data_IF_162894846419
#
_entry.id   IF_162894846419
#
_cell.length_a   1.000
_cell.length_b   1.000
_cell.length_c   1.000
_cell.angle_alpha   90.00
_cell.angle_beta   90.00
_cell.angle_gamma   90.00
#
_symmetry.space_group_name_H-M   'P 1'
#
loop_
_entity.id
_entity.type
_entity.pdbx_description
1 polymer ?
#
# COMPACT_ATOMS: atom_id res chain seq x y z
N UNK A 1 -7.77 -13.74 -5.68
CA UNK A 1 -7.73 -12.42 -5.31
C UNK A 1 -8.92 -12.97 -4.09
N UNK A 2 -9.34 -12.08 -3.07
CA UNK A 2 -10.27 -12.72 -2.00
C UNK A 2 -11.83 -12.23 -2.50
N UNK A 3 -12.94 -12.99 -2.07
CA UNK A 3 -14.28 -13.27 -2.68
C UNK A 3 -15.11 -12.09 -1.50
N UNK A 4 -15.59 -11.22 -2.15
CA UNK A 4 -16.67 -10.39 -1.65
C UNK A 4 -17.60 -11.46 -0.74
N UNK A 5 -17.75 -11.85 0.96
CA UNK A 5 -19.05 -11.94 1.04
C UNK A 5 -20.04 -11.47 0.12
N UNK A 6 -21.41 -12.92 0.41
CA UNK A 6 -22.37 -12.22 -0.72
C UNK A 6 -23.12 -11.50 -0.31
N UNK A 7 -23.47 -11.43 1.18
CA UNK A 7 -24.60 -10.02 1.76
C UNK A 7 -23.46 -8.89 1.57
N UNK A 8 -22.55 -8.57 2.01
CA UNK A 8 -21.92 -7.18 1.87
C UNK A 8 -21.81 -6.76 0.15
N UNK A 9 -21.66 -7.82 -0.79
CA UNK A 9 -21.73 -7.52 -1.86
C UNK A 9 -23.05 -7.20 -2.67
N UNK A 10 -24.34 -8.16 -1.77
CA UNK A 10 -25.41 -7.54 -2.01
C UNK A 10 -26.25 -6.15 -1.49
N UNK A 11 -25.52 -5.72 -0.54
CA UNK A 11 -25.42 -4.21 0.41
C UNK A 11 -25.04 -3.06 -0.81
N UNK A 12 -23.57 -3.60 -0.98
CA UNK A 12 -22.73 -3.26 -2.07
C UNK A 12 -23.99 -2.39 -3.32
N UNK A 13 -24.25 -3.28 -3.67
CA UNK A 13 -25.43 -3.53 -4.87
C UNK A 13 -26.41 -2.80 -5.11
N UNK A 14 -26.42 -2.69 -3.65
CA UNK A 14 -27.92 -1.40 -3.39
C UNK A 14 -27.82 0.07 -3.90
N UNK A 15 -26.73 0.00 -3.94
CA UNK A 15 -26.20 1.25 -4.67
C UNK A 15 -26.19 1.08 -5.67
N UNK A 16 -26.52 0.59 -6.51
CA UNK A 16 -26.30 0.16 -8.11
C UNK A 16 -27.82 1.16 -8.80
N UNK A 17 -27.66 3.09 -8.66
CA UNK A 17 -28.06 3.20 -8.90
C UNK A 17 -27.65 4.45 -10.15
N UNK A 18 -28.82 5.66 -10.36
CA UNK A 18 -28.20 5.95 -12.17
C UNK A 18 -28.28 7.41 -11.54
N UNK A 19 -29.01 8.33 -10.64
CA UNK A 19 -29.09 9.59 -10.31
C UNK A 19 -29.29 9.71 -8.87
N UNK A 20 -28.70 10.78 -8.68
CA UNK A 20 -28.23 11.63 -7.09
C UNK A 20 -29.45 11.39 -6.31
N UNK A 21 -30.86 11.96 -6.37
CA UNK A 21 -31.97 11.49 -5.40
C UNK A 21 -32.04 10.31 -4.81
N UNK A 22 -32.07 9.07 -5.73
CA UNK A 22 -32.09 7.45 -5.94
C UNK A 22 -30.58 7.48 -4.83
N UNK A 23 -29.67 7.78 -5.17
CA UNK A 23 -28.40 7.36 -4.39
C UNK A 23 -28.15 8.28 -2.97
N UNK A 24 -29.06 9.23 -2.55
CA UNK A 24 -29.10 9.75 -1.41
C UNK A 24 -30.60 8.90 -0.45
N UNK A 25 -30.78 8.59 -1.45
CA UNK A 25 -32.03 7.74 -0.57
C UNK A 25 -31.81 6.00 -0.35
N UNK A 26 -30.66 5.83 -0.99
CA UNK A 26 -30.23 4.73 -0.79
C UNK A 26 -29.24 4.38 0.54
N UNK A 27 -28.26 5.76 0.42
CA UNK A 27 -27.71 6.06 1.71
C UNK A 27 -28.23 5.87 2.60
N UNK A 28 -29.26 7.39 2.77
CA UNK A 28 -30.22 7.43 4.30
C UNK A 28 -31.26 5.97 4.62
N UNK A 29 -31.09 5.34 3.46
CA UNK A 29 -32.07 3.96 4.02
C UNK A 29 -31.32 3.34 5.78
N UNK A 30 -32.25 3.51 6.60
CA UNK A 30 -31.94 2.68 7.73
C UNK A 30 -31.75 1.15 8.07
N UNK A 31 -30.42 0.77 8.44
CA UNK A 31 -30.38 -0.52 8.43
C UNK A 31 -30.19 -1.17 10.13
N UNK A 32 -31.13 -2.73 9.91
CA UNK A 32 -31.00 -2.62 11.30
C UNK A 32 -29.38 -2.97 12.32
N UNK A 33 -28.34 -2.67 11.47
CA UNK A 33 -27.14 -2.36 12.24
C UNK A 33 -26.86 -1.08 12.32
N UNK A 34 -27.61 0.08 11.84
CA UNK A 34 -27.52 0.93 12.43
C UNK A 34 -27.72 0.97 14.36
N UNK A 35 -28.46 0.31 14.76
CA UNK A 35 -28.47 0.50 16.47
C UNK A 35 -29.66 -1.06 16.63
N UNK A 36 -28.21 -1.72 17.63
CA UNK A 36 -27.05 -1.29 18.45
C UNK A 36 -25.86 -1.52 16.61
N UNK A 37 -24.87 -0.38 17.07
CA UNK A 37 -23.98 -0.99 16.09
C UNK A 37 -22.61 -1.53 16.73
N UNK A 38 -22.46 -2.80 15.90
CA UNK A 38 -21.40 -3.43 16.05
C UNK A 38 -19.94 -3.09 15.20
N UNK A 39 -18.47 -3.19 15.63
CA UNK A 39 -17.40 -2.80 14.63
C UNK A 39 -17.04 -3.68 14.21
N UNK A 40 -17.12 -5.05 15.00
CA UNK A 40 -16.47 -6.02 14.61
C UNK A 40 -17.16 -6.82 12.98
N UNK A 41 -18.68 -6.50 12.90
CA UNK A 41 -19.12 -7.02 12.12
C UNK A 41 -19.89 -6.22 11.27
N UNK A 42 -20.24 -4.94 11.90
CA UNK A 42 -20.73 -3.45 10.54
C UNK A 42 -19.84 -2.63 10.24
N UNK A 43 -18.69 -2.91 10.65
CA UNK A 43 -17.81 -2.19 9.79
C UNK A 43 -17.75 -2.00 8.33
N UNK A 44 -17.71 -3.15 7.84
CA UNK A 44 -17.76 -3.00 6.24
C UNK A 44 -18.95 -2.30 5.49
N UNK A 45 -19.90 -2.51 6.13
CA UNK A 45 -20.95 -1.95 6.02
C UNK A 45 -21.05 -0.46 5.86
N UNK A 46 -20.58 -0.10 7.17
CA UNK A 46 -20.46 1.26 6.95
C UNK A 46 -19.57 2.05 6.39
N UNK A 47 -18.16 1.37 6.49
CA UNK A 47 -17.24 2.20 5.53
C UNK A 47 -17.72 2.10 4.14
N UNK A 48 -18.50 1.16 3.30
CA UNK A 48 -19.52 1.18 2.34
C UNK A 48 -20.10 2.94 2.40
N UNK A 49 -20.95 2.65 3.25
CA UNK A 49 -22.38 3.69 3.09
C UNK A 49 -21.34 4.87 3.06
N UNK A 50 -20.43 5.35 3.81
CA UNK A 50 -19.94 6.78 4.33
C UNK A 50 -18.80 6.34 3.23
N UNK A 51 -18.38 5.56 2.34
CA UNK A 51 -17.59 6.39 0.61
C UNK A 51 -18.77 6.20 -0.31
N UNK A 52 -19.49 6.07 -0.01
CA UNK A 52 -21.36 6.51 -0.91
C UNK A 52 -21.43 8.00 -0.47
N UNK A 53 -21.49 8.14 0.38
CA UNK A 53 -22.16 9.51 1.19
C UNK A 53 -20.91 10.00 0.58
N UNK A 54 -19.58 10.80 0.89
CA UNK A 54 -18.53 11.22 0.40
C UNK A 54 -18.38 11.47 -1.11
N UNK A 55 -18.67 10.70 -1.63
CA UNK A 55 -18.47 9.99 -3.31
C UNK A 55 -20.23 11.31 -3.71
N UNK A 56 -21.21 11.06 -3.18
CA UNK A 56 -22.57 11.58 -3.61
C UNK A 56 -22.13 12.94 -3.16
N UNK A 57 -21.42 13.64 -2.16
CA UNK A 57 -21.06 15.09 -2.35
C UNK A 57 -20.48 15.67 -3.21
N UNK A 58 -19.59 15.07 -3.89
CA UNK A 58 -18.52 15.41 -4.85
C UNK A 58 -18.94 15.69 -6.29
N UNK A 59 -20.28 14.13 -6.89
CA UNK A 59 -21.18 14.38 -7.73
C UNK A 59 -22.33 15.92 -7.16
N UNK A 60 -22.98 15.98 -6.22
CA UNK A 60 -23.98 16.88 -6.44
C UNK A 60 -22.87 18.68 -6.68
N UNK A 61 -21.93 18.48 -6.12
CA UNK A 61 -21.10 19.80 -6.58
C UNK A 61 -20.41 19.60 -7.90
N UNK A 62 -20.27 18.75 -8.44
CA UNK A 62 -20.16 18.57 -9.96
C UNK A 62 -18.17 18.89 -9.65
N UNK A 63 -17.99 18.78 -8.89
CA UNK A 63 -16.20 18.90 -8.71
C UNK A 63 -15.72 17.71 -9.78
N UNK A 64 -16.34 16.72 -9.86
CA UNK A 64 -15.44 15.23 -10.61
C UNK A 64 -15.21 16.30 -12.03
N UNK A 65 -16.02 17.02 -12.44
CA UNK A 65 -15.80 17.52 -14.08
C UNK A 65 -14.65 18.50 -13.85
N UNK A 66 -13.79 18.85 -12.77
CA UNK A 66 -13.20 19.86 -12.58
C UNK A 66 -11.95 19.29 -12.76
N UNK A 67 -10.57 20.44 -13.40
CA UNK A 67 -9.32 20.03 -12.62
C UNK A 67 -9.12 20.05 -10.90
N UNK A 68 -8.53 19.25 -10.58
CA UNK A 68 -7.96 19.07 -8.82
C UNK A 68 -6.53 19.07 -8.90
N UNK A 69 -6.28 19.65 -7.64
CA UNK A 69 -4.66 19.51 -7.51
C UNK A 69 -4.56 17.81 -6.68
N UNK A 70 -3.11 17.13 -7.02
CA UNK A 70 -2.94 15.96 -6.57
C UNK A 70 -3.90 15.32 -5.08
N UNK A 71 -3.04 16.76 -3.87
CA UNK A 71 -3.49 16.48 -2.62
C UNK A 71 -5.49 16.48 -2.61
N UNK A 72 -6.01 17.32 -3.24
CA UNK A 72 -7.45 17.61 -3.26
C UNK A 72 -8.38 16.17 -3.45
N UNK A 73 -7.92 15.41 -4.71
CA UNK A 73 -7.86 14.16 -5.36
C UNK A 73 -7.81 13.11 -3.92
N UNK A 74 -6.78 12.80 -3.24
CA UNK A 74 -6.36 12.12 -2.49
C UNK A 74 -7.18 12.11 -1.05
N UNK A 75 -7.62 13.63 -0.88
CA UNK A 75 -8.49 13.69 0.02
C UNK A 75 -9.79 13.40 0.25
N UNK A 76 -10.47 14.38 -1.02
CA UNK A 76 -12.27 13.64 -1.08
C UNK A 76 -12.32 12.72 -2.12
N UNK A 77 -11.22 11.96 -2.61
CA UNK A 77 -11.63 10.97 -3.46
C UNK A 77 -10.86 9.66 -2.86
N UNK A 78 -9.73 9.84 -2.89
CA UNK A 78 -9.36 8.28 -2.79
C UNK A 78 -9.16 8.25 -1.17
N UNK A 79 -9.72 8.82 -0.06
CA UNK A 79 -9.23 9.06 1.16
C UNK A 79 -10.01 7.80 1.65
N UNK A 80 -11.37 7.07 0.72
CA UNK A 80 -12.06 5.83 1.70
C UNK A 80 -10.78 5.01 1.75
N UNK A 81 -9.64 4.64 1.12
CA UNK A 81 -8.60 3.69 0.96
C UNK A 81 -7.66 3.88 2.45
N UNK A 82 -7.76 4.91 2.87
CA UNK A 82 -6.88 4.76 4.34
C UNK A 82 -8.13 4.55 5.38
N UNK A 83 -9.55 4.86 5.07
CA UNK A 83 -10.35 3.61 6.41
C UNK A 83 -10.75 2.78 6.17
N UNK A 84 -10.28 1.94 4.75
CA UNK A 84 -10.72 0.47 4.87
C UNK A 84 -9.76 -0.28 5.66
N UNK A 85 -8.96 0.10 6.22
CA UNK A 85 -8.22 -0.70 7.10
C UNK A 85 -8.45 -0.18 8.46
N UNK A 86 -9.16 0.37 8.81
CA UNK A 86 -9.93 1.03 10.01
C UNK A 86 -10.28 0.27 11.10
N UNK A 87 -10.66 -1.02 10.75
CA UNK A 87 -10.98 -2.40 11.69
C UNK A 87 -10.18 -3.46 11.98
N UNK A 88 -8.97 -3.06 11.13
CA UNK A 88 -7.90 -4.17 11.25
C UNK A 88 -6.93 -3.56 11.92
N UNK A 89 -6.91 -4.69 12.90
CA UNK A 89 -6.19 -4.24 14.57
C UNK A 89 -4.74 -3.98 14.52
N UNK A 90 -4.41 -2.47 14.77
CA UNK A 90 -2.75 -1.62 14.49
C UNK A 90 -2.73 -1.57 13.60
N UNK A 91 -3.66 -1.84 12.33
CA UNK A 91 -2.93 -1.09 11.27
C UNK A 91 -3.21 0.33 10.94
N UNK A 92 -2.12 1.24 10.52
CA UNK A 92 -2.62 2.25 9.80
C UNK A 92 -1.85 2.50 8.09
N UNK A 93 -2.40 3.34 7.92
CA UNK A 93 -2.43 3.61 6.49
C UNK A 93 -1.98 5.39 6.68
N UNK A 94 -0.18 5.49 6.27
CA UNK A 94 0.00 6.82 6.16
C UNK A 94 0.68 7.80 4.83
N UNK A 95 -0.15 8.99 4.88
CA UNK A 95 -0.11 9.68 4.10
C UNK A 95 1.71 10.59 4.16
N UNK A 96 2.26 11.01 2.74
CA UNK A 96 2.94 12.05 2.28
C UNK A 96 4.04 12.17 3.13
N UNK A 97 4.18 11.85 4.06
CA UNK A 97 5.90 12.10 5.16
C UNK A 97 6.85 10.85 5.24
N UNK A 98 5.74 9.73 5.30
CA UNK A 98 6.53 8.45 5.42
C UNK A 98 7.43 7.78 4.75
N UNK A 99 8.17 7.79 4.96
CA UNK A 99 9.00 6.48 4.09
C UNK A 99 9.71 5.22 4.79
N UNK A 100 9.08 4.70 2.92
CA UNK A 100 9.31 2.95 3.50
C UNK A 100 10.31 2.72 4.48
N UNK A 101 10.20 1.63 5.84
CA UNK A 101 11.56 1.41 6.39
C UNK A 101 11.96 0.59 5.48
N UNK A 102 11.15 -0.65 5.12
CA UNK A 102 11.47 -1.91 4.69
C UNK A 102 12.89 -1.03 3.37
N UNK A 103 12.25 -0.10 2.71
CA UNK A 103 13.46 0.35 1.76
C UNK A 103 14.39 1.29 2.47
N UNK A 104 14.66 1.51 3.93
CA UNK A 104 15.38 1.97 4.55
C UNK A 104 16.41 0.88 4.78
N UNK A 105 15.78 0.12 5.22
CA UNK A 105 16.45 -1.13 6.08
C UNK A 105 17.44 -1.42 4.77
N UNK A 106 17.00 -2.24 3.33
CA UNK A 106 17.47 -2.81 2.63
C UNK A 106 18.89 -1.64 2.18
N UNK A 107 18.43 -0.24 1.85
CA UNK A 107 19.44 0.67 1.57
C UNK A 107 20.75 0.69 2.48
N UNK A 108 20.80 0.48 4.02
CA UNK A 108 21.43 0.86 4.78
C UNK A 108 22.05 -0.98 5.32
N UNK A 109 21.57 -1.77 4.51
CA UNK A 109 21.91 -3.55 5.34
C UNK A 109 23.44 -3.25 5.45
N UNK A 110 24.21 -2.76 4.55
CA UNK A 110 26.25 -2.95 4.47
C UNK A 110 26.99 -1.46 5.51
N UNK A 111 25.42 -0.80 5.92
CA UNK A 111 25.79 0.30 7.20
C UNK A 111 27.06 -0.24 8.20
N UNK A 112 28.31 0.28 8.36
CA UNK A 112 28.91 -0.34 9.23
C UNK A 112 29.42 1.02 10.44
N UNK A 113 30.27 -0.10 11.43
CA UNK A 113 29.94 1.25 12.66
C UNK A 113 31.38 2.08 12.39
N UNK A 114 31.42 3.44 13.25
CA UNK A 114 32.22 4.18 12.81
C UNK A 114 33.77 3.97 13.36
N UNK A 115 33.90 3.15 13.95
CA UNK A 115 34.85 2.61 14.32
C UNK A 115 36.26 2.57 13.36
N UNK A 116 35.68 2.10 12.28
CA UNK A 116 36.75 1.87 11.25
C UNK A 116 36.43 3.07 9.51
N UNK A 117 35.67 3.91 9.66
CA UNK A 117 35.25 4.98 8.86
C UNK A 117 34.80 5.65 8.97
N UNK A 118 34.43 6.90 8.83
CA UNK A 118 33.81 8.08 9.44
C UNK A 118 32.20 7.62 8.76
N UNK A 119 31.00 7.53 9.85
CA UNK A 119 29.46 7.21 9.83
C UNK A 119 29.14 8.20 8.86
N UNK A 120 28.65 7.44 7.85
CA UNK A 120 27.70 8.07 6.53
C UNK A 120 26.28 8.33 7.01
N UNK A 121 25.67 9.45 6.71
CA UNK A 121 24.54 9.58 6.98
C UNK A 121 23.26 8.48 6.87
N UNK A 122 22.30 7.83 7.53
CA UNK A 122 21.18 7.06 7.26
C UNK A 122 20.33 7.43 6.02
N UNK A 123 20.69 6.37 5.13
CA UNK A 123 19.43 6.84 3.56
C UNK A 123 18.73 6.27 3.57
N UNK A 124 17.12 7.54 3.97
CA UNK A 124 16.17 7.40 3.64
C UNK A 124 15.02 6.58 2.82
N UNK A 125 14.15 6.08 3.04
CA UNK A 125 13.70 5.36 2.50
C UNK A 125 13.09 5.52 1.12
N UNK A 126 12.21 4.83 0.44
CA UNK A 126 11.60 5.31 -0.92
C UNK A 126 10.21 6.10 -0.13
N UNK A 127 10.18 7.44 -0.52
CA UNK A 127 8.68 7.72 -0.33
C UNK A 127 7.88 7.58 -1.22
N UNK A 128 6.50 6.82 -0.54
CA UNK A 128 5.23 6.97 -1.48
C UNK A 128 4.25 8.19 -1.22
N UNK A 129 2.88 7.75 -1.22
CA UNK A 129 2.17 8.39 -1.07
C UNK A 129 1.42 8.32 0.40
N UNK A 130 1.31 6.61 0.24
CA UNK A 130 0.58 5.76 1.20
C UNK A 130 1.67 4.80 1.56
N UNK A 131 1.83 4.68 2.68
CA UNK A 131 2.28 3.14 3.27
C UNK A 131 1.43 2.47 4.20
N UNK A 132 1.05 1.12 4.46
CA UNK A 132 0.00 0.64 4.97
C UNK A 132 0.76 -0.42 5.87
N UNK A 133 0.62 -0.46 6.65
CA UNK A 133 1.87 -1.01 8.18
C UNK A 133 0.98 -1.18 8.94
N UNK A 134 1.98 -1.88 9.89
CA UNK A 134 1.12 -2.67 11.45
C UNK A 134 2.65 -2.54 12.27
N UNK A 135 2.87 -1.58 12.99
CA UNK A 135 3.90 -0.96 13.84
C UNK A 135 4.98 -0.76 13.16
N UNK A 136 6.12 -1.37 12.91
CA UNK A 136 6.77 -1.35 12.06
C UNK A 136 7.40 -2.14 10.60
N UNK A 137 6.20 -3.39 10.32
CA UNK A 137 6.34 -4.27 9.40
C UNK A 137 5.21 -3.52 8.40
N UNK A 138 5.63 -3.53 7.18
CA UNK A 138 4.86 -2.66 5.73
C UNK A 138 4.13 -4.17 4.72
N UNK A 139 2.98 -3.69 4.72
CA UNK A 139 2.22 -4.82 3.84
C UNK A 139 1.65 -4.75 2.54
N UNK A 140 1.68 -2.62 2.31
CA UNK A 140 1.41 -2.06 1.32
C UNK A 140 1.84 -0.71 1.03
N UNK A 141 1.58 -0.26 0.12
CA UNK A 141 1.85 1.32 -0.23
C UNK A 141 1.38 1.82 -1.61
N UNK A 142 1.03 3.14 -1.77
CA UNK A 142 0.35 3.90 -2.80
C UNK A 142 1.61 4.98 -3.67
N UNK A 143 0.94 5.03 -5.06
CA UNK A 143 1.71 5.77 -5.98
C UNK A 143 0.29 6.92 -6.14
N UNK A 144 0.81 7.86 -6.18
CA UNK A 144 -0.82 9.24 -6.63
C UNK A 144 -0.13 9.94 -8.30
N UNK A 145 -0.23 10.05 -9.12
CA UNK A 145 -0.76 11.26 -10.30
C UNK A 145 -1.73 11.99 -10.05
N UNK A 146 -1.61 13.26 -10.64
CA UNK A 146 -2.71 14.44 -10.54
C UNK A 146 -3.38 13.85 -11.56
N UNK A 147 -2.81 13.75 -12.96
CA UNK A 147 -3.56 13.59 -14.12
C UNK A 147 -3.46 12.42 -14.84
N UNK A 148 -4.40 11.40 -15.65
CA UNK A 148 -4.32 10.80 -16.16
C UNK A 148 -3.87 11.25 -17.48
N UNK A 149 -2.40 10.56 -18.43
CA UNK A 149 -2.42 11.13 -19.70
C UNK A 149 -2.52 9.74 -20.66
N UNK A 150 -3.48 8.45 -20.09
CA UNK A 150 -3.92 7.17 -20.78
C UNK A 150 -2.51 6.28 -20.54
N UNK A 151 -3.24 5.32 -20.69
CA UNK A 151 -2.30 3.60 -20.37
C UNK A 151 -0.76 4.36 -21.10
N UNK A 152 -0.34 5.16 -22.01
CA UNK A 152 1.18 4.84 -21.94
C UNK A 152 1.90 6.48 -21.38
N UNK A 153 1.57 7.05 -20.47
CA UNK A 153 1.38 8.51 -19.69
C UNK A 153 2.89 8.08 -18.82
N UNK A 154 3.82 8.77 -19.17
CA UNK A 154 4.84 8.58 -18.35
C UNK A 154 5.09 8.41 -17.04
N UNK A 155 4.59 9.06 -16.21
CA UNK A 155 4.62 9.38 -14.83
C UNK A 155 3.91 8.02 -14.59
N UNK A 156 2.63 7.67 -14.82
CA UNK A 156 1.53 6.26 -14.77
C UNK A 156 2.78 4.82 -14.74
N UNK A 157 3.75 4.87 -15.91
CA UNK A 157 4.35 3.97 -16.52
C UNK A 157 5.88 3.61 -15.72
N UNK A 158 6.04 4.95 -15.22
CA UNK A 158 7.12 4.89 -13.88
C UNK A 158 6.57 4.44 -12.61
N UNK A 159 5.60 4.89 -12.16
CA UNK A 159 4.99 4.78 -10.84
C UNK A 159 4.62 2.51 -10.76
N UNK A 160 4.08 2.72 -11.98
CA UNK A 160 3.30 1.40 -11.61
C UNK A 160 3.97 -0.20 -12.15
N UNK A 161 5.70 0.55 -13.04
CA UNK A 161 6.29 -0.55 -13.63
C UNK A 161 7.58 -0.76 -12.89
N UNK A 162 7.75 0.72 -11.77
CA UNK A 162 9.14 0.90 -11.51
C UNK A 162 9.05 1.34 -10.32
N UNK A 163 8.84 2.38 -9.71
CA UNK A 163 8.59 3.33 -8.46
C UNK A 163 7.99 2.27 -7.43
N UNK A 164 6.34 1.62 -7.42
CA UNK A 164 5.89 0.85 -6.48
C UNK A 164 6.20 -0.40 -6.43
N UNK A 165 6.56 -1.59 -8.02
CA UNK A 165 7.31 -2.69 -7.74
C UNK A 165 8.64 -2.21 -6.77
N UNK A 166 9.63 -1.87 -7.09
CA UNK A 166 10.74 -1.63 -6.40
C UNK A 166 10.39 -1.67 -5.08
N UNK A 167 9.56 -0.70 -4.02
CA UNK A 167 8.97 -0.86 -3.28
C UNK A 167 7.91 -2.01 -2.40
N UNK A 168 7.56 -2.32 -2.90
CA UNK A 168 6.79 -3.23 -2.86
C UNK A 168 7.70 -4.52 -2.68
N UNK A 169 8.66 -4.89 -3.27
CA UNK A 169 9.68 -6.04 -3.36
C UNK A 169 10.35 -5.59 -2.07
N UNK A 170 11.17 -4.41 -1.86
CA UNK A 170 11.48 -4.22 -0.28
C UNK A 170 10.50 -4.92 1.09
N UNK A 171 9.19 -4.31 0.99
CA UNK A 171 8.41 -4.62 2.01
C UNK A 171 8.08 -5.91 2.17
N UNK A 172 8.05 -6.56 0.85
CA UNK A 172 7.99 -8.21 0.47
C UNK A 172 9.07 -8.75 1.35
N UNK A 173 10.15 -8.63 0.65
CA UNK A 173 11.16 -8.90 1.52
C UNK A 173 10.99 -9.10 2.80
N UNK A 174 10.83 -7.96 3.65
CA UNK A 174 11.03 -7.96 5.27
C UNK A 174 9.85 -8.82 5.59
N UNK A 175 9.03 -8.97 5.05
CA UNK A 175 7.90 -10.13 5.25
C UNK A 175 8.60 -11.78 5.32
N UNK A 176 9.43 -11.67 4.37
CA UNK A 176 10.25 -13.06 4.28
C UNK A 176 11.27 -13.20 5.61
N UNK A 177 11.68 -12.49 6.04
CA UNK A 177 12.69 -12.36 6.58
C UNK A 177 12.02 -12.65 8.25
N UNK A 178 10.08 -11.75 8.71
CA UNK A 178 9.56 -12.13 9.40
C UNK A 178 9.28 -13.35 9.68
N UNK A 179 9.03 -14.51 8.72
CA UNK A 179 8.69 -15.77 8.49
C UNK A 179 10.05 -16.79 7.90
N UNK A 180 11.49 -16.05 8.37
CA UNK A 180 12.38 -17.09 8.84
C UNK A 180 13.01 -17.30 7.38
N UNK A 181 12.56 -16.44 6.70
CA UNK A 181 12.65 -16.92 4.70
C UNK A 181 12.33 -18.07 4.29
N UNK A 182 11.75 -19.17 5.14
CA UNK A 182 11.00 -20.38 4.62
C UNK A 182 10.39 -20.40 3.36
N UNK A 183 10.75 -21.33 2.58
CA UNK A 183 9.78 -21.47 1.10
C UNK A 183 8.35 -21.49 1.18
N UNK A 184 7.95 -22.44 2.12
CA UNK A 184 6.47 -22.94 2.31
C UNK A 184 5.47 -21.89 2.70
N UNK A 185 6.50 -20.84 4.01
CA UNK A 185 5.94 -19.95 4.25
C UNK A 185 5.87 -18.21 3.68
N UNK A 186 6.91 -18.31 2.96
CA UNK A 186 6.82 -17.30 1.88
C UNK A 186 5.91 -17.31 0.69
N UNK A 187 5.46 -18.95 0.01
CA UNK A 187 4.62 -18.85 -0.54
C UNK A 187 2.83 -18.65 -0.51
N UNK A 188 2.30 -18.31 1.12
CA UNK A 188 1.47 -17.97 2.05
C UNK A 188 1.73 -16.02 1.92
N UNK A 189 3.30 -15.27 1.67
CA UNK A 189 2.78 -13.86 1.90
C UNK A 189 2.42 -13.37 0.71
N UNK A 190 1.82 -12.12 0.95
CA UNK A 190 1.40 -11.21 -0.08
C UNK A 190 1.39 -9.65 0.06
N UNK A 191 1.77 -8.77 -0.91
CA UNK A 191 1.68 -7.24 -1.02
C UNK A 191 1.21 -6.64 -1.48
N UNK A 192 0.57 -5.47 -1.26
CA UNK A 192 -0.20 -4.88 -2.30
C UNK A 192 0.27 -3.32 -2.75
N UNK A 193 -0.08 -2.94 -3.79
CA UNK A 193 0.51 -1.41 -4.04
C UNK A 193 -0.87 -0.50 -4.77
N UNK A 194 -1.27 0.27 -4.55
CA UNK A 194 -2.42 1.39 -5.30
C UNK A 194 -1.53 2.21 -6.08
N UNK A 195 -2.24 1.99 -7.24
CA UNK A 195 -1.75 3.51 -8.21
C UNK A 195 -2.56 4.45 -8.39
N UNK A 196 -2.65 5.35 -8.27
CA UNK A 196 -3.42 6.52 -8.93
C UNK A 196 -3.16 7.35 -9.68
N UNK A 197 -4.00 7.84 -10.52
CA UNK A 197 -3.65 8.80 -11.81
C UNK A 197 -5.26 9.56 -12.32
N UNK A 198 -5.49 10.48 -11.16
CA UNK A 198 -6.71 11.27 -11.12
C UNK A 198 -7.67 10.52 -10.29
N UNK A 199 -8.92 10.71 -11.13
CA UNK A 199 -9.65 9.38 -11.15
C UNK A 199 -10.05 8.34 -11.36
N UNK A 200 -8.32 7.67 -11.92
CA UNK A 200 -8.16 6.62 -12.24
C UNK A 200 -7.77 5.55 -11.29
N UNK A 201 -7.39 4.58 -11.00
CA UNK A 201 -7.13 3.58 -9.89
C UNK A 201 -6.89 2.07 -10.84
N UNK A 202 -5.44 1.38 -10.30
CA UNK A 202 -5.47 -0.01 -10.44
C UNK A 202 -4.49 -0.59 -8.73
N UNK A 203 -5.07 -1.80 -8.49
CA UNK A 203 -3.94 -2.58 -8.14
C UNK A 203 -3.38 -3.47 -8.34
N UNK A 204 -1.97 -3.06 -7.58
CA UNK A 204 -0.66 -4.06 -7.95
C UNK A 204 -0.74 -5.05 -6.55
N UNK A 205 -0.46 -6.23 -6.70
CA UNK A 205 -0.27 -7.34 -5.64
C UNK A 205 0.89 -8.10 -6.23
N UNK A 206 2.02 -8.40 -5.09
CA UNK A 206 3.11 -8.94 -5.14
C UNK A 206 3.24 -10.19 -4.55
N UNK A 207 3.37 -11.11 -4.95
CA UNK A 207 3.18 -12.43 -4.45
C UNK A 207 4.68 -13.48 -4.65
N UNK A 208 4.70 -15.05 -4.01
CA UNK A 208 6.34 -15.19 -4.55
C UNK A 208 6.00 -16.88 -4.77
N UNK A 209 4.87 -17.40 -5.31
CA UNK A 209 4.28 -18.56 -5.40
C UNK A 209 5.01 -19.86 -5.89
N UNK A 210 6.23 -19.75 -6.20
CA UNK A 210 7.30 -20.48 -5.91
C UNK A 210 8.62 -20.21 -4.50
N UNK A 211 8.23 -19.58 -3.77
CA UNK A 211 9.09 -18.90 -2.86
C UNK A 211 9.71 -18.27 -2.64
N UNK A 212 10.78 -18.50 -3.97
CA UNK A 212 11.92 -17.78 -4.35
C UNK A 212 12.20 -16.53 -5.54
N UNK A 213 10.81 -16.87 -5.99
CA UNK A 213 11.02 -15.68 -7.70
C UNK A 213 9.63 -14.87 -6.82
N UNK A 214 9.66 -13.35 -7.34
CA UNK A 214 8.40 -13.04 -6.94
C UNK A 214 7.28 -12.40 -8.24
N UNK A 215 6.50 -12.61 -8.23
CA UNK A 215 5.54 -11.48 -9.23
C UNK A 215 4.54 -10.58 -8.76
N UNK A 216 4.47 -10.01 -9.69
CA UNK A 216 3.63 -8.98 -9.62
C UNK A 216 2.57 -8.95 -11.31
N UNK A 217 0.99 -8.78 -10.49
CA UNK A 217 -0.17 -8.95 -11.00
C UNK A 217 -0.80 -7.47 -10.84
N UNK A 218 -1.77 -7.03 -11.98
CA UNK A 218 -2.04 -5.63 -12.07
C UNK A 218 -3.52 -5.81 -12.34
N UNK A 219 -4.46 -5.46 -11.74
CA UNK A 219 -5.23 -5.02 -12.02
C UNK A 219 -6.17 -4.37 -13.42
N UNK A 220 -7.44 -4.61 -13.75
CA UNK A 220 -7.69 -3.56 -14.72
C UNK A 220 -7.71 -1.69 -13.89
N UNK A 221 -7.30 -1.52 -15.15
CA UNK A 221 -7.63 0.17 -14.77
C UNK A 221 -8.91 0.72 -14.49
N UNK A 222 -9.62 1.39 -13.33
CA UNK A 222 -11.14 1.55 -12.98
C UNK A 222 -10.91 3.05 -12.92
N UNK A 223 -11.97 3.29 -13.08
CA UNK A 223 -12.56 5.11 -13.42
C UNK A 223 -13.63 5.63 -12.06
N UNK A 224 -12.83 6.27 -11.34
CA UNK A 224 -14.27 7.64 -11.06
C UNK A 224 -15.15 7.97 -11.78
N UNK A 225 -16.50 8.04 -13.05
CA UNK A 225 -16.86 8.64 -13.56
C UNK A 225 -17.26 10.10 -13.01
N UNK A 226 -17.55 11.14 -13.83
CA UNK A 226 -17.85 12.24 -13.63
C UNK A 226 -19.43 12.30 -13.67
N UNK A 227 -20.01 11.46 -14.27
CA UNK A 227 -21.60 11.59 -14.45
C UNK A 227 -22.09 10.23 -13.50
N UNK A 228 -22.89 10.94 -12.94
CA UNK A 228 -23.51 10.03 -12.14
C UNK A 228 -24.73 8.43 -12.67
N UNK A 229 -24.86 8.92 -13.95
CA UNK A 229 -25.53 7.37 -14.93
C UNK A 229 -24.79 6.47 -14.46
N UNK A 230 -22.85 6.38 -14.80
CA UNK A 230 -22.38 5.49 -14.43
C UNK A 230 -22.03 4.95 -13.03
N UNK A 231 -22.63 5.47 -12.51
CA UNK A 231 -21.78 5.36 -11.01
C UNK A 231 -21.67 3.80 -10.28
N UNK A 232 -23.15 3.06 -10.41
CA UNK A 232 -23.31 1.64 -10.22
C UNK A 232 -22.80 1.12 -10.68
N UNK A 233 -22.10 0.96 -12.14
CA UNK A 233 -21.06 -0.03 -13.31
C UNK A 233 -19.55 0.17 -12.64
N UNK A 234 -19.24 1.47 -12.12
CA UNK A 234 -18.19 1.88 -11.77
C UNK A 234 -17.95 2.04 -10.91
N UNK A 235 -18.35 2.50 -9.90
CA UNK A 235 -17.98 2.88 -8.51
C UNK A 235 -17.50 1.55 -7.81
N UNK A 236 -18.95 1.10 -7.94
CA UNK A 236 -19.13 -0.20 -7.06
C UNK A 236 -17.89 -1.39 -7.22
N UNK A 237 -17.36 -1.53 -8.45
CA UNK A 237 -16.16 -2.23 -8.53
C UNK A 237 -14.33 -1.88 -7.68
N UNK A 238 -14.75 -0.41 -7.87
CA UNK A 238 -13.79 0.32 -7.20
C UNK A 238 -13.51 -0.06 -5.35
N UNK A 239 -15.16 -0.29 -4.82
CA UNK A 239 -15.29 -0.23 -3.78
C UNK A 239 -14.37 -1.61 -3.17
N UNK A 240 -15.25 -2.50 -4.00
CA UNK A 240 -14.70 -4.17 -4.34
C UNK A 240 -13.40 -4.14 -4.16
N UNK A 241 -12.15 -3.54 -5.07
CA UNK A 241 -11.39 -3.51 -5.14
C UNK A 241 -10.26 -3.01 -4.04
N UNK A 242 -10.74 -2.11 -3.34
CA UNK A 242 -10.26 -1.56 -1.96
C UNK A 242 -10.74 -2.49 -0.69
N UNK A 243 -11.82 -3.29 -0.53
CA UNK A 243 -11.90 -4.43 0.35
C UNK A 243 -11.36 -5.29 0.03
N UNK A 244 -10.77 -5.70 -1.62
CA UNK A 244 -10.20 -7.26 -1.78
C UNK A 244 -8.48 -6.96 -1.41
N UNK A 245 -8.16 -5.48 -1.30
CA UNK A 245 -6.98 -5.03 -0.81
C UNK A 245 -6.64 -5.35 0.66
N UNK A 246 -7.42 -4.92 1.33
CA UNK A 246 -8.05 -4.84 2.93
C UNK A 246 -7.89 -6.73 3.78
N UNK A 247 -8.34 -7.47 2.68
CA UNK A 247 -8.10 -8.74 3.17
C UNK A 247 -6.60 -9.14 2.90
N UNK A 248 -6.51 -8.89 1.88
CA UNK A 248 -5.32 -9.43 1.57
C UNK A 248 -4.21 -9.20 2.71
N UNK A 249 -4.53 -7.87 2.86
CA UNK A 249 -2.98 -7.16 4.26
C UNK A 249 -3.34 -7.77 5.42
N UNK A 250 -5.14 -8.37 5.72
CA UNK A 250 -5.63 -8.69 6.66
C UNK A 250 -4.86 -10.03 7.17
N UNK A 251 -4.84 -11.48 5.96
CA UNK A 251 -5.04 -12.13 6.02
C UNK A 251 -3.30 -12.79 5.94
N UNK A 252 -2.47 -11.85 5.38
CA UNK A 252 -1.03 -11.64 5.64
C UNK A 252 -0.70 -11.34 6.93
N UNK A 253 -1.09 -10.37 8.03
CA UNK A 253 -0.76 -10.12 9.07
C UNK A 253 -1.52 -11.25 9.92
N UNK A 254 -2.58 -11.96 10.08
CA UNK A 254 -2.82 -12.78 10.66
C UNK A 254 -1.98 -13.89 10.34
N UNK A 255 -1.31 -14.09 8.96
CA UNK A 255 0.06 -15.37 8.86
C UNK A 255 0.95 -14.94 9.59
N UNK A 256 1.89 -13.76 9.62
CA UNK A 256 2.71 -13.41 10.24
C UNK A 256 2.65 -13.74 11.68
N UNK A 257 1.71 -12.84 12.12
CA UNK A 257 1.79 -13.10 13.30
C UNK A 257 1.19 -14.01 14.27
N UNK A 258 0.49 -15.13 13.63
CA UNK A 258 0.52 -16.41 14.04
C UNK A 258 1.99 -17.39 13.91
N UNK A 259 2.95 -16.85 13.34
CA UNK A 259 4.43 -17.22 13.54
C UNK A 259 4.61 -17.08 15.09
N UNK A 260 4.13 -15.59 15.25
CA UNK A 260 5.35 -15.08 16.60
C UNK A 260 4.40 -15.88 18.07
N UNK A 261 3.12 -16.52 18.03
CA UNK A 261 2.23 -16.95 18.77
C UNK A 261 3.35 -18.51 19.00
N UNK A 262 2.96 -19.48 18.35
CA UNK A 262 3.67 -20.79 17.96
C UNK A 262 4.73 -21.13 18.08
N UNK A 263 5.75 -19.57 17.91
CA UNK A 263 7.26 -20.02 18.43
C UNK A 263 7.50 -19.71 19.92
N UNK A 264 6.13 -19.12 20.41
CA UNK A 264 6.14 -18.84 22.15
C UNK A 264 5.24 -20.29 23.11
N UNK A 265 4.81 -20.81 21.91
CA UNK A 265 4.58 -22.12 22.58
C UNK A 265 5.43 -23.46 22.83
N UNK A 266 6.84 -23.19 22.59
CA UNK A 266 7.71 -24.42 22.95
C UNK A 266 8.11 -24.53 24.62
N UNK A 267 8.00 -26.24 24.64
CA UNK A 267 8.40 -26.82 25.92
C UNK A 267 8.73 -25.50 26.88
N UNK A 268 8.26 -26.09 28.47
CA UNK A 268 9.27 -25.15 29.33
C UNK A 268 10.61 -25.46 29.45
N UNK A 269 11.18 -26.40 29.40
CA UNK A 269 12.66 -26.23 29.50
C UNK A 269 13.04 -25.25 28.24
N UNK A 270 12.93 -25.63 27.00
CA UNK A 270 12.56 -24.63 25.75
C UNK A 270 13.10 -23.07 26.10
N UNK A 271 12.17 -23.28 26.87
CA UNK A 271 11.24 -21.31 27.08
C UNK A 271 12.72 -21.51 27.97
N UNK A 272 13.27 -22.11 28.94
CA UNK A 272 13.97 -21.37 29.93
C UNK A 272 15.69 -21.50 29.39
N UNK A 273 15.71 -22.43 28.27
CA UNK A 273 16.99 -22.16 27.82
C UNK A 273 16.85 -20.96 26.75
N UNK A 274 16.25 -20.60 25.72
CA UNK A 274 15.88 -19.62 25.07
C UNK A 274 15.88 -18.26 26.21
N UNK A 275 15.61 -17.86 27.22
CA UNK A 275 15.53 -17.26 28.18
C UNK A 275 17.00 -16.79 28.44
N UNK A 276 17.63 -18.31 29.15
CA UNK A 276 19.28 -17.92 29.30
C UNK A 276 20.20 -17.43 28.09
N UNK A 277 19.59 -17.76 26.63
CA UNK A 277 20.28 -17.89 25.38
C UNK A 277 20.14 -16.66 25.26
N UNK A 278 18.75 -15.72 25.55
CA UNK A 278 18.49 -14.66 25.15
C UNK A 278 19.55 -13.37 25.19
N UNK A 279 20.07 -13.40 26.03
CA UNK A 279 21.65 -12.85 26.49
C UNK A 279 22.47 -12.93 25.89
N UNK A 280 22.93 -14.00 24.93
CA UNK A 280 24.29 -14.56 24.16
C UNK A 280 24.37 -13.43 23.21
N UNK A 281 25.75 -13.32 23.35
CA UNK A 281 26.29 -12.16 22.10
C UNK A 281 26.07 -13.12 20.84
N UNK A 282 25.03 -12.13 19.45
CA UNK A 282 24.97 -12.54 18.44
C UNK A 282 25.96 -13.55 17.65
N UNK A 283 25.83 -14.59 17.07
CA UNK A 283 26.88 -14.88 16.43
C UNK A 283 27.46 -14.15 15.45
N UNK A 284 28.76 -14.19 15.08
CA UNK A 284 29.15 -13.52 14.25
C UNK A 284 28.48 -13.85 12.23
N UNK A 285 28.54 -12.53 12.15
CA UNK A 285 27.66 -12.63 11.03
C UNK A 285 28.13 -13.31 10.08
N UNK A 286 27.65 -14.04 9.31
CA UNK A 286 28.24 -14.83 8.32
C UNK A 286 27.88 -14.18 7.01
N UNK A 287 29.14 -14.19 6.35
CA UNK A 287 29.27 -13.65 4.63
C UNK A 287 28.00 -14.51 4.00
N UNK A 288 26.88 -13.66 4.13
CA UNK A 288 26.22 -14.58 3.26
C UNK A 288 25.93 -13.87 1.63
N UNK A 289 26.97 -14.44 0.82
CA UNK A 289 26.81 -14.27 -0.58
C UNK A 289 25.36 -14.29 -0.83
N UNK A 290 24.66 -13.54 -1.22
CA UNK A 290 23.77 -13.51 -1.68
C UNK A 290 23.72 -13.16 -3.77
N UNK A 291 23.37 -14.10 -4.34
CA UNK A 291 23.10 -13.21 -5.53
C UNK A 291 22.33 -12.13 -5.70
N UNK A 292 23.87 -10.88 -6.41
CA UNK A 292 23.23 -9.81 -6.29
C UNK A 292 22.56 -9.38 -7.19
N UNK A 293 21.05 -8.94 -6.68
CA UNK A 293 20.03 -8.43 -7.48
C UNK A 293 20.81 -7.49 -8.29
N UNK A 294 20.90 -7.07 -9.66
CA UNK A 294 22.02 -6.49 -10.47
C UNK A 294 21.41 -4.73 -9.72
N UNK A 295 22.53 -4.21 -9.40
CA UNK A 295 22.74 -3.03 -9.47
C UNK A 295 21.91 -2.49 -9.89
N UNK A 296 20.91 -1.52 -9.42
CA UNK A 296 19.93 -0.69 -10.18
C UNK A 296 20.74 0.36 -10.98
N UNK A 297 20.62 0.57 -12.63
CA UNK A 297 21.11 1.20 -12.83
C UNK A 297 21.72 2.48 -12.26
N UNK A 298 22.93 3.03 -11.75
CA UNK A 298 23.41 4.13 -11.17
C UNK A 298 22.77 5.28 -12.50
N UNK A 299 22.00 6.53 -11.33
CA UNK A 299 21.58 7.64 -12.43
C UNK A 299 23.21 8.11 -12.78
N UNK A 300 23.55 8.28 -14.15
CA UNK A 300 24.33 8.84 -15.11
C UNK A 300 24.17 10.07 -14.64
N UNK A 301 25.36 10.58 -13.85
CA UNK A 301 25.48 11.94 -13.33
C UNK A 301 25.07 13.06 -14.47
N UNK A 302 24.08 13.89 -14.52
CA UNK A 302 24.74 14.92 -15.54
C UNK A 302 25.32 16.17 -15.52
N UNK A 303 26.34 15.96 -16.96
CA UNK A 303 27.44 17.43 -16.69
C UNK A 303 26.86 18.09 -16.37
N UNK A 304 27.67 18.73 -15.12
CA UNK A 304 27.18 20.12 -15.08
C UNK A 304 27.54 21.19 -16.32
N UNK A 305 26.69 22.16 -16.48
CA UNK A 305 26.88 22.63 -17.59
C UNK A 305 27.85 23.71 -17.09
N UNK A 306 28.61 23.54 -17.57
CA UNK A 306 30.14 25.35 -17.20
C UNK A 306 29.27 26.32 -17.91
N UNK A 307 29.16 27.40 -16.83
CA UNK A 307 28.36 28.93 -17.30
C UNK A 307 29.83 29.46 -17.61
N UNK A 308 30.00 29.73 -18.70
CA UNK A 308 30.77 30.55 -18.83
C UNK A 308 31.06 31.82 -18.81
N UNK A 309 31.29 33.09 -17.59
CA UNK A 309 31.00 34.54 -17.56
C UNK A 309 31.77 35.06 -18.75
N UNK A 310 31.10 35.71 -19.48
CA UNK A 310 31.40 36.83 -20.97
C UNK A 310 31.53 38.06 -19.79
N UNK A 311 32.70 38.40 -19.44
CA UNK A 311 33.47 39.37 -19.40
C UNK A 311 33.07 40.34 -20.28
N UNK A 312 32.19 41.56 -20.21
CA UNK A 312 32.06 43.01 -20.81
C UNK A 312 32.66 43.75 -20.41
N UNK A 313 34.03 44.17 -21.19
CA UNK A 313 34.80 44.90 -21.78
C UNK A 313 34.13 46.29 -22.27
N UNK A 314 34.13 47.29 -21.78
CA UNK A 314 33.65 48.73 -22.35
C UNK A 314 35.20 48.94 -23.57
N UNK A 315 34.32 49.35 -25.05
CA UNK A 315 35.01 50.89 -25.05
C UNK A 315 34.39 50.62 -26.07
#
# INVERSE_FOLDING_TARGET
>A
MPEMPKDLLTYLNSFRVSNIPDLRNAILKSQQWDSPYNRQTHFDHDWIRNTMYNLLHEYESGSLEKDHLELWLLIHIWSFIDRVFGNVDGVEATRSESSSRASSNRKNRNRTVSAIVSMKRKIMGRRGDLIIRKVSTEYGCSEAGKSYEGNNGTKLLHERGIKAPKMMKDMFYSLCEAVGMEENKIRKLQSIGFIHSGLMILLLRLDSPAGYTCRITRTKMLEIPSQIMQFGSKILPIIVLAWKAKMIVKDTIEFVEQKQYLENEEDTDDQLQSLQNSCEFSPPRKKVYQAIASDSPNKKNKPRKRIISKNKSKK
#
